data_IF_068143280333
#
_entry.id   IF_068143280333
#
_cell.length_a   1.000
_cell.length_b   1.000
_cell.length_c   1.000
_cell.angle_alpha   90.00
_cell.angle_beta   90.00
_cell.angle_gamma   90.00
#
_symmetry.space_group_name_H-M   'P 1'
#
loop_
_entity.id
_entity.type
_entity.pdbx_description
1 polymer ?
#
# COMPACT_ATOMS: atom_id res chain seq x y z
N UNK A 1 12.60 -30.41 -33.70
CA UNK A 1 13.53 -29.11 -33.38
C UNK A 1 14.12 -29.17 -31.43
N UNK A 2 13.10 -30.14 -30.49
CA UNK A 2 14.37 -30.35 -29.41
C UNK A 2 15.38 -31.66 -29.37
N UNK A 3 15.68 -31.97 -30.51
CA UNK A 3 16.80 -32.65 -30.89
C UNK A 3 18.35 -32.01 -30.68
N UNK A 4 17.80 -30.40 -32.05
CA UNK A 4 18.33 -29.49 -31.80
C UNK A 4 19.17 -28.93 -30.89
N UNK A 5 18.29 -28.27 -29.78
CA UNK A 5 18.82 -27.75 -28.91
C UNK A 5 19.52 -28.63 -28.00
N UNK A 6 19.33 -30.02 -27.87
CA UNK A 6 19.70 -30.49 -26.80
C UNK A 6 21.59 -31.03 -27.44
N UNK A 7 21.44 -31.19 -28.88
CA UNK A 7 22.39 -31.38 -29.52
C UNK A 7 23.30 -30.07 -29.46
N UNK A 8 22.91 -28.56 -29.35
CA UNK A 8 23.70 -27.44 -29.65
C UNK A 8 24.72 -27.12 -28.34
N UNK A 9 23.16 -27.68 -26.73
CA UNK A 9 23.65 -27.56 -25.35
C UNK A 9 24.63 -28.56 -25.34
N UNK A 10 24.91 -29.64 -26.15
CA UNK A 10 26.12 -30.63 -25.80
C UNK A 10 27.01 -30.28 -25.99
N UNK A 11 27.18 -30.11 -27.49
CA UNK A 11 27.95 -29.07 -28.14
C UNK A 11 28.86 -28.18 -27.56
N UNK A 12 27.97 -26.93 -27.12
CA UNK A 12 28.04 -25.72 -26.37
C UNK A 12 28.47 -25.75 -24.83
N UNK A 13 28.55 -26.36 -24.02
CA UNK A 13 28.55 -26.73 -22.88
C UNK A 13 28.91 -25.59 -21.83
N UNK A 14 30.43 -24.80 -22.55
CA UNK A 14 30.86 -23.48 -21.93
C UNK A 14 29.82 -22.37 -22.08
N UNK A 15 29.13 -22.56 -23.24
CA UNK A 15 28.22 -21.06 -23.10
C UNK A 15 27.04 -21.75 -22.05
N UNK A 16 26.76 -22.69 -22.18
CA UNK A 16 25.54 -23.28 -21.36
C UNK A 16 25.65 -22.61 -20.15
N UNK A 17 26.67 -23.29 -19.40
CA UNK A 17 27.32 -23.05 -18.09
C UNK A 17 27.59 -21.76 -17.98
N UNK A 18 27.98 -20.65 -19.01
CA UNK A 18 28.45 -19.14 -18.87
C UNK A 18 27.19 -18.53 -18.67
N UNK A 19 25.81 -18.75 -19.69
CA UNK A 19 24.84 -18.22 -19.51
C UNK A 19 23.95 -19.14 -18.22
N UNK A 20 23.94 -20.17 -17.65
CA UNK A 20 23.64 -20.45 -16.08
C UNK A 20 23.81 -19.44 -15.01
N UNK A 21 25.26 -19.03 -15.52
CA UNK A 21 26.01 -18.03 -13.89
C UNK A 21 25.38 -16.99 -14.41
N UNK A 22 25.28 -16.18 -15.59
CA UNK A 22 24.57 -15.24 -16.22
C UNK A 22 23.16 -14.66 -15.04
N UNK A 23 22.23 -16.01 -15.84
CA UNK A 23 20.97 -15.86 -15.02
C UNK A 23 20.66 -15.60 -13.33
N UNK A 24 21.69 -16.57 -12.97
CA UNK A 24 22.05 -16.77 -11.74
C UNK A 24 22.33 -15.14 -10.66
N UNK A 25 23.05 -14.56 -11.48
CA UNK A 25 23.72 -13.12 -11.24
C UNK A 25 22.42 -12.33 -11.76
N UNK A 26 21.84 -12.60 -12.17
CA UNK A 26 20.71 -11.64 -12.91
C UNK A 26 19.35 -11.83 -11.70
N UNK A 27 19.37 -13.17 -11.74
CA UNK A 27 18.02 -13.05 -10.63
C UNK A 27 18.60 -12.97 -9.41
N UNK A 28 19.05 -13.21 -9.04
CA UNK A 28 19.82 -12.61 -7.64
C UNK A 28 20.29 -10.77 -7.84
N UNK A 29 20.41 -10.31 -8.57
CA UNK A 29 20.41 -8.82 -8.53
C UNK A 29 18.37 -8.47 -8.69
N UNK A 30 17.89 -9.01 -9.35
CA UNK A 30 16.45 -8.86 -9.56
C UNK A 30 15.22 -9.28 -8.64
N UNK A 31 16.19 -10.30 -7.59
CA UNK A 31 15.28 -10.55 -6.19
C UNK A 31 15.87 -9.88 -5.16
N UNK A 32 17.14 -8.78 -5.66
CA UNK A 32 17.98 -8.01 -3.92
C UNK A 32 16.86 -6.86 -4.23
N UNK A 33 16.16 -6.25 -5.77
CA UNK A 33 15.32 -5.06 -6.15
C UNK A 33 13.59 -5.46 -5.90
N UNK A 34 13.21 -6.79 -5.75
CA UNK A 34 11.72 -7.35 -5.82
C UNK A 34 11.09 -6.86 -4.55
N UNK A 35 9.69 -6.00 -4.79
CA UNK A 35 8.98 -5.98 -4.10
C UNK A 35 8.07 -7.10 -3.46
N UNK A 36 7.87 -7.27 -1.94
CA UNK A 36 8.04 -8.28 -1.28
C UNK A 36 6.11 -8.17 -0.54
N UNK A 37 5.15 -8.74 -0.73
CA UNK A 37 4.25 -8.60 -0.21
C UNK A 37 3.44 -9.92 0.46
N UNK A 38 2.72 -9.75 1.61
CA UNK A 38 1.67 -10.90 2.06
C UNK A 38 1.00 -11.26 0.74
N UNK A 39 0.28 -10.41 -0.01
CA UNK A 39 -1.01 -10.63 -1.21
C UNK A 39 -1.10 -10.08 -2.07
N UNK A 40 -1.04 -10.85 -3.60
CA UNK A 40 -1.32 -10.18 -4.95
C UNK A 40 -2.21 -8.77 -4.91
N UNK A 41 -2.27 -7.69 -5.62
CA UNK A 41 -3.34 -6.78 -5.65
C UNK A 41 -4.42 -7.43 -5.75
N UNK A 42 -5.49 -7.44 -5.16
CA UNK A 42 -6.65 -8.55 -5.09
C UNK A 42 -8.20 -7.52 -5.06
N UNK A 43 -7.65 -5.70 -4.62
CA UNK A 43 -8.51 -4.81 -4.23
C UNK A 43 -9.27 -4.86 -5.91
N UNK A 44 -10.43 -4.70 -6.08
CA UNK A 44 -10.81 -3.68 -7.75
C UNK A 44 -10.39 -2.63 -7.93
N UNK A 45 -10.04 -2.58 -9.26
CA UNK A 45 -10.01 -1.17 -9.54
C UNK A 45 -10.86 0.09 -9.09
N UNK A 46 -11.10 0.60 -8.17
CA UNK A 46 -11.87 1.75 -7.49
C UNK A 46 -11.65 2.96 -7.31
N UNK A 47 -12.25 3.91 -7.84
CA UNK A 47 -11.62 5.31 -7.11
C UNK A 47 -12.89 6.23 -6.08
N UNK A 48 -12.41 5.93 -5.12
CA UNK A 48 -13.36 6.64 -3.83
C UNK A 48 -13.34 8.40 -3.80
N UNK A 49 -14.34 8.88 -3.83
CA UNK A 49 -14.56 10.07 -3.64
C UNK A 49 -15.32 10.50 -2.78
N UNK A 50 -14.78 11.49 -1.35
CA UNK A 50 -15.33 12.45 -0.25
C UNK A 50 -15.78 13.54 -0.43
N UNK A 51 -16.84 14.11 0.62
CA UNK A 51 -17.34 15.72 0.12
C UNK A 51 -17.52 15.79 1.08
N UNK A 52 -17.29 16.84 2.09
CA UNK A 52 -17.32 17.22 3.47
C UNK A 52 -18.73 17.91 3.31
N UNK A 53 -19.73 17.84 4.18
CA UNK A 53 -21.42 18.65 3.93
C UNK A 53 -21.44 18.76 5.15
N UNK A 54 -20.56 19.54 6.21
CA UNK A 54 -20.64 19.65 7.86
C UNK A 54 -22.08 20.57 7.63
N UNK A 55 -22.79 19.61 8.80
CA UNK A 55 -24.65 20.40 8.90
C UNK A 55 -25.82 19.88 8.43
N UNK A 56 -25.09 19.35 7.20
CA UNK A 56 -26.36 18.85 6.95
C UNK A 56 -26.97 17.11 7.08
N UNK A 57 -28.27 17.10 7.16
CA UNK A 57 -28.74 15.04 7.73
C UNK A 57 -28.12 14.80 6.42
N UNK A 58 -28.74 13.26 6.61
CA UNK A 58 -28.01 12.40 5.54
C UNK A 58 -28.87 12.39 4.25
N UNK A 59 -30.29 12.80 4.76
CA UNK A 59 -31.14 13.01 3.23
C UNK A 59 -30.72 14.65 2.60
N UNK A 60 -30.46 15.12 3.27
CA UNK A 60 -29.97 16.94 2.62
C UNK A 60 -28.91 16.26 1.87
N UNK A 61 -27.36 15.65 2.51
CA UNK A 61 -26.58 15.34 1.45
C UNK A 61 -26.86 14.43 0.33
N UNK A 62 -27.67 13.50 0.59
CA UNK A 62 -28.24 12.86 -0.58
C UNK A 62 -28.71 13.51 -1.77
N UNK A 63 -29.56 14.30 -1.50
CA UNK A 63 -30.31 15.24 -2.53
C UNK A 63 -29.21 16.15 -2.96
N UNK A 64 -28.28 17.04 -1.91
CA UNK A 64 -27.59 18.21 -2.21
C UNK A 64 -26.45 18.00 -3.08
N UNK A 65 -25.60 16.84 -2.39
CA UNK A 65 -24.37 16.19 -3.22
C UNK A 65 -24.39 15.10 -3.39
N UNK A 66 -24.72 13.87 -3.07
CA UNK A 66 -24.69 12.57 -3.28
C UNK A 66 -24.99 12.39 -4.81
N UNK A 67 -26.42 13.07 -5.12
CA UNK A 67 -27.01 12.74 -6.24
C UNK A 67 -26.25 13.88 -7.47
N UNK A 68 -25.72 14.83 -6.99
CA UNK A 68 -25.66 15.62 -8.38
C UNK A 68 -24.12 15.02 -8.90
N UNK A 69 -23.12 14.48 -7.78
CA UNK A 69 -22.15 13.56 -7.72
C UNK A 69 -22.39 12.38 -8.74
N UNK A 70 -23.05 11.14 -8.37
CA UNK A 70 -23.42 10.15 -9.11
C UNK A 70 -24.18 10.63 -10.52
N UNK A 71 -24.81 11.95 -10.62
CA UNK A 71 -25.24 12.19 -12.21
C UNK A 71 -23.95 12.77 -13.07
N UNK A 72 -23.07 13.81 -12.47
CA UNK A 72 -22.33 14.23 -13.20
C UNK A 72 -21.16 13.17 -13.18
N UNK A 73 -20.81 11.67 -12.85
CA UNK A 73 -19.82 10.54 -12.63
C UNK A 73 -20.97 9.62 -13.94
N UNK A 74 -22.03 9.69 -13.61
CA UNK A 74 -22.66 8.85 -14.25
C UNK A 74 -22.15 8.74 -15.85
N UNK A 75 -21.93 7.65 -16.30
CA UNK A 75 -21.78 7.41 -17.91
C UNK A 75 -20.24 7.37 -18.11
N UNK A 76 -19.38 7.62 -17.15
CA UNK A 76 -17.83 7.00 -17.14
C UNK A 76 -17.35 6.19 -17.94
N UNK A 77 -17.15 6.30 -19.17
CA UNK A 77 -16.32 4.61 -19.81
C UNK A 77 -15.57 4.16 -18.79
N UNK A 78 -15.84 2.68 -19.25
CA UNK A 78 -14.80 1.52 -18.05
C UNK A 78 -15.23 1.29 -16.53
N UNK A 79 -16.78 2.03 -16.36
CA UNK A 79 -17.52 2.06 -14.80
C UNK A 79 -18.05 0.75 -15.06
N UNK A 80 -18.13 -0.28 -14.09
CA UNK A 80 -18.60 -1.18 -13.57
C UNK A 80 -19.93 -1.25 -13.02
N UNK A 81 -19.28 -0.09 -11.68
CA UNK A 81 -20.40 0.26 -11.09
C UNK A 81 -20.23 1.62 -10.12
N UNK A 82 -21.75 2.18 -9.93
CA UNK A 82 -20.95 3.39 -9.07
C UNK A 82 -21.84 3.29 -7.59
N UNK A 83 -21.48 3.17 -6.32
CA UNK A 83 -21.98 2.80 -5.46
C UNK A 83 -22.02 4.23 -4.25
N UNK A 84 -23.07 4.71 -3.58
CA UNK A 84 -22.61 5.70 -3.08
C UNK A 84 -23.14 5.58 -1.26
N UNK A 85 -22.63 6.31 -0.18
CA UNK A 85 -22.99 6.36 1.04
C UNK A 85 -23.14 7.59 1.46
N UNK A 86 -24.50 8.36 1.93
CA UNK A 86 -24.98 9.41 2.29
C UNK A 86 -24.88 8.85 3.94
N UNK A 87 -23.77 9.70 4.53
CA UNK A 87 -24.30 9.78 6.02
C UNK A 87 -23.93 11.41 6.39
N UNK A 88 -24.63 11.64 7.82
CA UNK A 88 -24.68 12.97 8.49
C UNK A 88 -23.54 13.57 8.07
N UNK A 89 -23.61 15.28 7.57
CA UNK A 89 -22.09 15.84 7.03
C UNK A 89 -21.37 15.35 6.17
N UNK A 90 -21.26 13.50 5.61
CA UNK A 90 -20.25 13.04 4.31
C UNK A 90 -21.16 12.58 3.65
N UNK A 91 -20.61 12.92 2.48
CA UNK A 91 -20.48 11.73 1.38
C UNK A 91 -19.93 11.24 0.95
N UNK A 92 -19.55 9.48 0.60
CA UNK A 92 -18.72 8.93 0.08
C UNK A 92 -19.14 8.34 -1.23
N UNK A 93 -18.44 8.84 -2.64
CA UNK A 93 -18.94 7.74 -3.94
C UNK A 93 -17.78 7.13 -4.30
N UNK A 94 -18.67 5.70 -4.65
CA UNK A 94 -17.48 4.49 -4.68
C UNK A 94 -17.53 4.42 -6.77
N UNK A 95 -16.38 4.63 -7.22
CA UNK A 95 -16.73 3.86 -8.79
C UNK A 95 -16.15 2.66 -8.69
N UNK A 96 -16.68 1.79 -9.52
CA UNK A 96 -15.45 0.23 -9.16
C UNK A 96 -15.56 0.45 -11.26
N UNK A 97 -14.45 -0.20 -11.50
CA UNK A 97 -14.59 0.02 -13.10
C UNK A 97 -13.40 -1.92 -13.23
N UNK A 98 -13.84 -1.53 -14.61
CA UNK A 98 -13.44 -3.40 -14.84
C UNK A 98 -11.77 -3.54 -14.96
N UNK A 99 -11.29 -4.56 -14.60
CA UNK A 99 -10.18 -4.87 -14.57
C UNK A 99 -9.14 -4.92 -15.87
N UNK A 100 -9.77 -4.76 -17.02
CA UNK A 100 -9.06 -4.02 -18.26
C UNK A 100 -8.96 -2.28 -18.25
N UNK A 101 -9.23 -1.80 -17.28
CA UNK A 101 -8.80 -0.34 -17.46
C UNK A 101 -7.30 -0.04 -16.99
N UNK A 102 -6.81 1.38 -17.04
CA UNK A 102 -5.61 1.84 -16.14
C UNK A 102 -6.38 2.72 -15.26
N UNK A 103 -5.64 2.17 -13.62
CA UNK A 103 -6.43 2.95 -12.44
C UNK A 103 -5.95 4.34 -12.81
N UNK A 104 -5.14 4.91 -13.16
CA UNK A 104 -4.67 6.16 -13.19
C UNK A 104 -5.12 6.85 -14.74
N UNK A 105 -5.94 6.49 -15.58
CA UNK A 105 -6.27 7.21 -16.65
C UNK A 105 -7.89 7.34 -15.97
N UNK A 106 -7.96 6.17 -15.41
CA UNK A 106 -9.91 5.97 -14.56
C UNK A 106 -9.79 7.06 -14.12
N UNK A 107 -8.63 7.24 -13.02
CA UNK A 107 -8.58 8.75 -12.34
C UNK A 107 -8.35 10.32 -12.86
N UNK A 108 -7.77 10.26 -13.59
CA UNK A 108 -7.93 11.09 -14.53
C UNK A 108 -9.14 11.59 -15.31
N UNK A 109 -9.84 10.19 -15.52
CA UNK A 109 -11.09 10.86 -16.07
C UNK A 109 -12.34 11.71 -15.23
N UNK A 110 -12.02 10.66 -14.33
CA UNK A 110 -12.83 11.34 -12.48
C UNK A 110 -12.66 12.78 -12.38
N UNK A 111 -11.26 13.03 -12.41
CA UNK A 111 -11.10 14.84 -11.84
C UNK A 111 -11.07 15.42 -13.05
N UNK A 112 -11.65 14.78 -13.79
CA UNK A 112 -11.95 15.75 -15.00
C UNK A 112 -13.44 16.17 -14.90
N UNK A 113 -14.22 15.17 -14.46
CA UNK A 113 -15.76 15.57 -14.27
C UNK A 113 -15.67 16.26 -13.18
N UNK A 114 -15.25 16.03 -11.91
CA UNK A 114 -15.49 16.88 -10.94
C UNK A 114 -14.85 18.22 -10.77
N UNK A 115 -14.01 18.75 -11.76
CA UNK A 115 -14.06 20.44 -12.29
C UNK A 115 -15.10 21.10 -12.60
N UNK A 116 -16.15 20.57 -13.00
CA UNK A 116 -17.52 21.48 -13.17
C UNK A 116 -18.48 21.30 -12.27
N UNK A 117 -18.25 20.64 -11.33
CA UNK A 117 -19.11 20.32 -9.84
C UNK A 117 -19.17 21.40 -8.80
N UNK A 118 -18.68 22.30 -8.88
CA UNK A 118 -18.07 23.10 -7.59
C UNK A 118 -19.25 23.99 -7.44
N UNK A 119 -19.80 24.65 -8.91
CA UNK A 119 -20.75 25.46 -9.50
C UNK A 119 -22.21 24.63 -8.96
N UNK A 120 -22.40 23.21 -8.73
CA UNK A 120 -23.64 22.84 -8.48
C UNK A 120 -23.94 22.31 -7.52
N UNK A 121 -22.28 22.26 -6.46
CA UNK A 121 -22.36 22.11 -4.86
C UNK A 121 -23.14 23.14 -3.85
N UNK A 122 -23.68 23.21 -3.14
CA UNK A 122 -24.03 24.26 -2.37
C UNK A 122 -23.13 25.26 -1.96
N UNK A 123 -23.09 26.90 -1.48
CA UNK A 123 -21.33 27.11 -1.37
C UNK A 123 -21.09 26.83 0.10
N UNK A 124 -21.85 26.50 0.99
CA UNK A 124 -21.34 25.94 2.43
C UNK A 124 -20.60 24.37 2.26
N UNK A 125 -20.35 23.67 1.08
CA UNK A 125 -20.19 22.50 1.32
C UNK A 125 -18.38 22.64 0.69
N UNK A 126 -18.02 21.75 1.18
CA UNK A 126 -16.41 21.87 0.88
C UNK A 126 -16.39 20.75 -0.79
N UNK A 127 -14.96 21.19 -1.50
CA UNK A 127 -14.67 20.54 -3.02
C UNK A 127 -14.95 19.04 -2.75
N UNK A 128 -15.51 18.09 -3.76
CA UNK A 128 -15.48 16.96 -3.70
C UNK A 128 -13.63 16.22 -3.84
N UNK A 129 -13.26 16.09 -3.31
CA UNK A 129 -11.79 15.11 -2.81
C UNK A 129 -11.78 13.83 -3.29
N UNK A 130 -10.66 13.13 -4.21
CA UNK A 130 -10.66 12.33 -4.78
C UNK A 130 -9.34 11.60 -3.40
N UNK A 131 -9.92 10.54 -2.64
CA UNK A 131 -8.79 9.68 -1.67
C UNK A 131 -7.90 9.25 -2.46
N UNK A 132 -6.43 9.24 -1.53
CA UNK A 132 -5.47 8.68 -2.38
C UNK A 132 -5.68 7.40 -2.61
N UNK A 133 -4.49 6.78 -3.87
CA UNK A 133 -4.88 5.37 -4.28
C UNK A 133 -4.41 4.63 -2.90
N UNK A 134 -4.90 3.77 -2.76
CA UNK A 134 -4.46 2.47 -2.22
C UNK A 134 -4.07 1.30 -2.27
N UNK A 135 -2.94 0.52 -1.35
CA UNK A 135 -3.42 -0.75 -1.71
C UNK A 135 -3.83 -1.83 -0.69
N UNK A 136 -4.83 -3.06 -1.74
CA UNK A 136 -5.61 -3.60 -1.53
C UNK A 136 -5.53 -4.42 -0.05
N UNK A 137 -3.87 -4.38 0.42
CA UNK A 137 -3.36 -4.40 1.69
C UNK A 137 -4.34 -3.34 2.90
N UNK A 138 -4.26 -2.20 2.12
CA UNK A 138 -4.82 -0.98 3.24
C UNK A 138 -3.80 -0.61 3.94
N UNK A 139 -3.91 -1.13 5.36
CA UNK A 139 -3.06 -0.42 6.80
C UNK A 139 -1.58 -1.23 6.35
N UNK A 140 -0.93 -0.46 6.57
CA UNK A 140 0.96 -1.07 6.00
C UNK A 140 1.53 -1.11 7.71
N UNK A 141 0.86 -0.11 8.57
CA UNK A 141 1.24 0.07 10.53
C UNK A 141 0.07 0.59 11.28
N UNK A 142 -0.33 0.06 12.05
CA UNK A 142 -1.01 0.69 12.98
C UNK A 142 0.10 1.22 14.41
N UNK A 143 0.02 2.25 14.56
CA UNK A 143 0.88 3.45 15.47
C UNK A 143 0.24 3.85 16.55
N UNK A 144 0.38 3.49 17.85
CA UNK A 144 -0.37 4.42 18.98
C UNK A 144 0.67 5.23 19.84
N UNK A 145 -0.23 6.23 19.99
CA UNK A 145 0.46 7.24 21.36
C UNK A 145 -0.50 7.42 22.88
N UNK A 146 -0.21 6.79 23.47
CA UNK A 146 -0.55 7.36 24.92
C UNK A 146 0.36 8.14 25.77
N UNK A 147 -0.19 8.95 26.72
CA UNK A 147 0.36 9.51 28.09
C UNK A 147 -0.38 9.79 29.20
N UNK A 148 0.43 9.60 30.38
CA UNK A 148 -0.51 9.97 32.07
C UNK A 148 -0.29 11.15 31.52
N UNK A 149 0.97 11.78 31.22
CA UNK A 149 1.18 13.82 31.35
C UNK A 149 0.00 14.74 30.86
N UNK A 150 0.32 14.11 29.05
CA UNK A 150 -0.55 15.26 28.37
C UNK A 150 -1.77 14.37 27.91
N UNK A 151 -2.74 15.66 28.26
CA UNK A 151 -3.82 15.78 27.27
C UNK A 151 -4.03 15.14 26.35
N UNK A 152 -5.30 14.38 25.74
CA UNK A 152 -5.37 14.29 24.41
C UNK A 152 -5.20 15.26 23.58
N UNK A 153 -5.49 16.48 23.80
CA UNK A 153 -5.65 17.22 22.90
C UNK A 153 -4.35 17.95 22.57
N UNK A 154 -3.55 18.24 23.43
CA UNK A 154 -1.91 18.09 23.06
C UNK A 154 -1.42 17.38 22.41
N UNK A 155 -1.80 15.41 22.88
CA UNK A 155 -1.46 14.14 21.50
C UNK A 155 -2.09 14.29 20.18
N UNK A 156 -3.15 14.86 20.14
CA UNK A 156 -3.54 14.99 18.74
C UNK A 156 -3.01 16.24 18.12
N UNK A 157 -2.28 17.11 18.89
CA UNK A 157 -1.75 18.18 18.15
C UNK A 157 -0.73 17.73 17.30
N UNK A 158 0.18 16.95 18.89
CA UNK A 158 1.47 16.67 18.59
C UNK A 158 1.33 15.51 17.06
N UNK A 159 0.67 14.96 16.90
CA UNK A 159 0.51 14.06 15.76
C UNK A 159 -0.16 14.85 14.41
N UNK A 160 -1.25 15.04 14.85
CA UNK A 160 -1.53 16.36 13.66
C UNK A 160 -0.08 17.07 12.68
N UNK A 161 0.32 17.93 13.62
CA UNK A 161 1.17 19.24 13.24
C UNK A 161 2.76 18.39 13.09
N UNK A 162 2.65 16.88 13.59
CA UNK A 162 4.60 16.87 13.63
C UNK A 162 4.92 15.43 13.31
N UNK A 163 3.89 14.74 13.97
CA UNK A 163 3.95 12.99 13.73
C UNK A 163 3.43 12.59 12.14
N UNK A 164 2.15 13.11 12.00
CA UNK A 164 1.92 12.88 10.86
C UNK A 164 2.70 13.33 9.48
N UNK A 165 2.63 14.59 9.42
CA UNK A 165 3.66 14.95 7.90
C UNK A 165 4.83 14.30 8.08
N UNK A 166 5.43 13.96 8.92
CA UNK A 166 6.46 13.41 9.19
C UNK A 166 6.77 12.05 8.15
N UNK A 167 5.54 11.07 8.81
CA UNK A 167 5.68 9.65 8.43
C UNK A 167 4.38 9.71 6.89
N UNK A 168 3.89 10.87 6.31
CA UNK A 168 3.60 11.25 4.84
C UNK A 168 4.69 11.46 4.06
N UNK A 169 5.67 11.61 4.49
CA UNK A 169 7.28 11.75 3.72
C UNK A 169 7.91 10.80 3.35
N UNK A 170 7.57 9.58 4.02
CA UNK A 170 8.00 7.93 3.86
C UNK A 170 7.49 7.72 2.29
N UNK A 171 8.31 7.09 1.39
CA UNK A 171 7.87 6.64 0.16
C UNK A 171 7.22 5.55 0.35
N UNK A 172 6.39 5.61 -0.49
CA UNK A 172 5.11 4.49 -0.54
C UNK A 172 3.88 4.49 0.74
N UNK A 173 4.01 5.49 1.22
CA UNK A 173 2.93 6.50 2.44
C UNK A 173 1.80 6.73 1.80
N UNK A 174 0.65 7.03 1.43
CA UNK A 174 -0.61 7.26 0.75
C UNK A 174 -1.56 7.65 1.32
N UNK A 175 -1.56 8.02 2.99
CA UNK A 175 -2.48 8.27 3.85
C UNK A 175 -2.23 8.07 5.37
N UNK A 176 -3.02 9.08 6.18
CA UNK A 176 -2.67 8.56 7.50
C UNK A 176 -3.94 9.03 8.50
N UNK A 177 -4.65 8.00 8.75
CA UNK A 177 -5.39 8.18 10.08
C UNK A 177 -5.48 7.86 10.80
N UNK A 178 -6.40 9.22 11.24
CA UNK A 178 -6.22 9.37 12.28
C UNK A 178 -7.19 9.49 13.75
N UNK A 179 -6.92 8.49 14.51
CA UNK A 179 -8.48 8.36 15.55
C UNK A 179 -8.11 8.73 16.72
N UNK A 180 -9.41 8.75 17.47
CA UNK A 180 -9.09 9.65 18.97
C UNK A 180 -8.35 10.54 18.77
N UNK A 181 -8.25 10.99 20.11
CA UNK A 181 -7.50 12.61 20.82
C UNK A 181 -8.80 13.45 20.39
N UNK A 182 -8.51 14.49 21.13
CA UNK A 182 -9.03 15.40 20.85
C UNK A 182 -8.45 16.72 20.28
N UNK A 183 -9.74 17.23 19.11
CA UNK A 183 -9.11 18.21 17.71
C UNK A 183 -9.31 19.22 18.42
N UNK A 184 -8.08 20.08 18.60
CA UNK A 184 -7.99 21.50 19.13
C UNK A 184 -8.86 22.70 18.26
N UNK A 185 -10.28 22.91 18.92
CA UNK A 185 -11.39 24.14 17.98
C UNK A 185 -11.02 25.77 19.43
N UNK A 186 -11.31 26.43 18.47
CA UNK A 186 -11.27 27.75 19.57
C UNK A 186 -12.83 27.77 19.33
N UNK A 187 -13.81 27.88 20.26
CA UNK A 187 -14.74 27.87 20.42
C UNK A 187 -15.23 29.31 21.00
N UNK A 188 -16.71 30.00 20.59
CA UNK A 188 -17.65 30.99 20.65
C UNK A 188 -18.88 29.83 21.34
N UNK A 189 -18.41 30.53 22.35
CA UNK A 189 -19.85 29.55 23.22
C UNK A 189 -20.53 31.18 23.86
N UNK A 190 -21.97 31.36 22.52
CA UNK A 190 -22.61 32.31 22.62
C UNK A 190 -24.25 31.78 23.98
N UNK A 191 -24.16 33.48 24.72
CA UNK A 191 -24.67 33.59 26.16
C UNK A 191 -26.27 34.04 25.33
N UNK A 192 -27.01 33.48 25.01
CA UNK A 192 -28.23 34.12 24.54
C UNK A 192 -28.88 35.54 25.61
N UNK A 193 -28.89 35.22 26.77
CA UNK A 193 -29.60 36.46 27.78
C UNK A 193 -28.16 37.34 27.81
N UNK A 194 -27.60 37.41 27.10
CA UNK A 194 -25.94 38.50 27.03
C UNK A 194 -26.66 39.18 25.99
N UNK A 195 -26.99 38.33 24.63
CA UNK A 195 -27.29 38.86 23.27
C UNK A 195 -28.45 39.75 23.79
N UNK A 196 -29.09 39.45 24.30
CA UNK A 196 -30.54 39.80 24.09
C UNK A 196 -30.69 41.25 25.18
N UNK A 197 -29.70 41.02 26.00
CA UNK A 197 -29.46 42.34 27.02
C UNK A 197 -28.39 43.62 25.74
N UNK A 198 -28.02 43.01 25.20
CA UNK A 198 -27.27 44.13 23.96
C UNK A 198 -27.93 44.47 22.84
N UNK A 199 -29.07 43.80 22.10
CA UNK A 199 -29.69 43.42 21.28
C UNK A 199 -28.89 43.57 20.12
N UNK A 200 -27.91 42.01 20.52
CA UNK A 200 -27.42 41.39 19.31
C UNK A 200 -27.77 39.96 18.97
N UNK A 201 -27.64 40.21 17.82
CA UNK A 201 -28.03 38.80 16.86
C UNK A 201 -26.74 37.88 16.81
N UNK A 202 -27.53 36.74 16.52
CA UNK A 202 -26.17 35.44 16.82
C UNK A 202 -25.03 35.79 15.26
N UNK A 203 -25.44 36.44 14.36
CA UNK A 203 -25.49 36.88 13.08
C UNK A 203 -24.14 38.08 13.06
N UNK A 204 -24.37 38.74 14.22
CA UNK A 204 -23.74 39.61 14.78
C UNK A 204 -22.39 39.30 15.17
N UNK A 205 -22.61 38.39 15.76
CA UNK A 205 -21.51 37.69 16.51
C UNK A 205 -20.75 36.79 15.81
N UNK A 206 -21.34 36.23 14.76
CA UNK A 206 -20.43 35.39 13.37
C UNK A 206 -19.89 36.29 12.56
N UNK A 207 -20.27 37.92 12.12
CA UNK A 207 -19.74 38.57 11.47
C UNK A 207 -18.66 39.04 11.63
N UNK A 208 -18.67 39.54 13.35
CA UNK A 208 -17.67 40.01 14.09
C UNK A 208 -16.18 38.92 14.04
N UNK A 209 -16.33 37.72 14.10
CA UNK A 209 -15.94 36.68 14.30
C UNK A 209 -15.04 36.24 12.83
N UNK A 210 -16.03 35.79 11.74
CA UNK A 210 -15.41 36.02 10.13
C UNK A 210 -14.67 37.35 9.98
N UNK A 211 -15.05 38.60 10.66
CA UNK A 211 -14.36 39.98 10.21
C UNK A 211 -13.03 39.72 10.93
N UNK A 212 -12.65 39.49 12.00
CA UNK A 212 -11.39 39.17 13.12
C UNK A 212 -10.56 38.17 12.52
N UNK A 213 -11.41 37.02 11.87
CA UNK A 213 -10.71 35.66 11.45
C UNK A 213 -9.90 35.53 9.92
N UNK A 214 -8.97 35.75 9.70
CA UNK A 214 -8.91 35.80 8.09
C UNK A 214 -7.57 36.31 7.74
N UNK A 215 -6.59 35.56 6.96
CA UNK A 215 -5.00 36.51 6.74
C UNK A 215 -5.71 37.19 4.91
N UNK A 216 -5.69 38.90 5.29
CA UNK A 216 -5.85 39.34 4.05
C UNK A 216 -4.73 40.06 3.73
N UNK A 217 -4.30 39.30 2.01
CA UNK A 217 -3.39 39.72 1.52
C UNK A 217 -3.64 41.30 1.51
N UNK A 218 -1.83 42.13 1.69
CA UNK A 218 -2.09 43.51 2.58
C UNK A 218 -1.05 44.18 1.46
N UNK A 219 -0.26 43.11 0.25
CA UNK A 219 0.30 44.17 -0.64
C UNK A 219 1.83 44.52 -0.79
N UNK A 220 2.41 45.44 -1.83
CA UNK A 220 3.47 45.85 -1.37
C UNK A 220 3.80 47.52 -1.40
N UNK A 221 4.91 48.24 -0.99
CA UNK A 221 4.68 49.37 -1.02
C UNK A 221 6.06 49.45 -1.61
N UNK A 222 6.33 49.94 -2.97
CA UNK A 222 7.31 50.31 -4.11
C UNK A 222 8.01 51.71 -3.61
N UNK A 223 9.61 51.74 -3.43
CA UNK A 223 10.13 53.11 -4.22
C UNK A 223 10.87 52.83 -5.18
N UNK A 224 11.58 54.09 -5.84
CA UNK A 224 12.92 53.55 -6.57
C UNK A 224 13.71 52.91 -5.76
N UNK A 225 13.88 52.66 -4.83
CA UNK A 225 15.29 52.14 -4.58
C UNK A 225 14.97 50.17 -4.15
N UNK A 226 13.95 50.23 -3.76
CA UNK A 226 13.09 48.58 -3.01
C UNK A 226 11.43 48.90 -2.81
N UNK A 227 10.82 47.13 -2.81
CA UNK A 227 9.65 46.96 -2.69
C UNK A 227 9.84 46.54 -0.92
N UNK A 228 8.51 46.62 -0.17
CA UNK A 228 8.66 47.13 1.23
C UNK A 228 7.25 46.11 1.26
N UNK A 229 7.30 44.43 1.27
CA UNK A 229 6.51 44.08 1.71
C UNK A 229 5.09 44.21 3.23
N UNK A 230 3.97 44.60 2.86
CA UNK A 230 3.42 44.67 4.17
C UNK A 230 2.88 43.59 4.49
N UNK A 231 3.05 43.16 5.98
CA UNK A 231 2.45 42.10 6.87
C UNK A 231 1.24 42.57 7.80
N UNK A 232 0.26 42.74 7.43
CA UNK A 232 -0.92 42.67 8.84
C UNK A 232 -1.18 42.18 9.60
N UNK A 233 -1.04 42.54 10.58
CA UNK A 233 -0.94 41.92 12.07
C UNK A 233 -2.33 42.21 13.05
N UNK A 234 -2.65 41.06 13.74
CA UNK A 234 -3.86 41.01 14.35
C UNK A 234 -4.80 40.86 14.90
N UNK A 235 -4.90 39.04 13.75
CA UNK A 235 -5.50 37.95 13.77
C UNK A 235 -5.26 37.08 14.97
N UNK A 236 -6.23 36.93 15.85
CA UNK A 236 -6.19 35.88 17.27
C UNK A 236 -6.34 34.73 16.66
N UNK A 237 -4.81 34.42 17.29
CA UNK A 237 -4.41 33.04 17.49
C UNK A 237 -4.78 31.64 18.56
N UNK A 238 -5.50 32.70 19.35
CA UNK A 238 -5.68 32.29 20.88
C UNK A 238 -6.97 32.56 21.41
N UNK A 239 -7.70 31.92 22.05
CA UNK A 239 -8.81 31.90 22.57
C UNK A 239 -9.06 33.59 23.65
N UNK A 240 -8.10 33.78 23.93
CA UNK A 240 -7.76 35.36 24.87
C UNK A 240 -7.85 36.38 23.71
N UNK A 241 -7.20 36.16 22.49
CA UNK A 241 -7.20 37.55 21.83
C UNK A 241 -8.01 37.73 20.91
N UNK A 242 -9.20 36.19 20.81
CA UNK A 242 -10.16 36.31 19.84
C UNK A 242 -11.30 36.90 20.90
N UNK A 243 -11.63 36.77 22.43
CA UNK A 243 -12.49 37.14 23.07
C UNK A 243 -12.50 38.92 23.11
N UNK A 244 -11.23 39.18 22.33
CA UNK A 244 -10.99 40.92 22.68
C UNK A 244 -11.15 40.99 21.19
N UNK A 245 -12.20 40.58 20.25
CA UNK A 245 -12.41 41.25 19.62
C UNK A 245 -13.88 42.33 19.48
N UNK A 246 -14.02 42.87 18.75
CA UNK A 246 -15.21 43.82 18.71
C UNK A 246 -16.40 43.64 17.71
N UNK A 247 -17.07 43.42 18.77
CA UNK A 247 -18.17 42.98 17.86
C UNK A 247 -19.21 43.99 17.90
N UNK A 248 -19.56 45.30 18.60
CA UNK A 248 -20.14 46.80 18.36
C UNK A 248 -19.41 47.53 19.12
N UNK A 249 -19.43 48.66 18.24
CA UNK A 249 -19.32 50.46 18.85
C UNK A 249 -20.15 50.79 19.35
N UNK A 250 -20.44 51.40 20.54
CA UNK A 250 -21.71 52.13 20.61
C UNK A 250 -21.06 53.66 21.34
N UNK A 251 -22.08 54.46 21.53
CA UNK A 251 -21.71 55.99 21.89
C UNK A 251 -21.45 55.65 23.34
N UNK A 252 -21.50 54.44 24.33
CA UNK A 252 -21.52 54.85 25.66
C UNK A 252 -20.32 53.28 25.66
N UNK A 253 -19.38 53.13 24.66
CA UNK A 253 -18.07 51.79 24.98
C UNK A 253 -18.02 51.06 23.71
N UNK A 254 -17.18 50.40 23.95
CA UNK A 254 -16.72 49.00 23.06
C UNK A 254 -17.53 48.09 23.31
N UNK A 255 -18.74 46.90 22.81
CA UNK A 255 -18.67 45.79 23.29
C UNK A 255 -17.40 44.48 22.70
N UNK A 256 -16.99 43.76 23.20
CA UNK A 256 -16.20 42.75 23.21
C UNK A 256 -16.92 41.32 23.27
N UNK A 257 -16.40 40.28 22.11
CA UNK A 257 -16.80 38.95 22.18
C UNK A 257 -16.80 38.40 23.41
N UNK A 258 -16.08 38.50 24.30
CA UNK A 258 -16.20 38.22 25.88
C UNK A 258 -17.40 38.67 26.61
N UNK A 259 -18.28 39.66 25.90
CA UNK A 259 -19.08 40.25 26.25
C UNK A 259 -20.25 39.63 26.42
N UNK A 260 -20.17 38.87 25.29
CA UNK A 260 -21.62 38.36 24.99
C UNK A 260 -21.26 36.58 24.64
N UNK A 261 -19.97 36.53 24.88
CA UNK A 261 -19.84 34.70 24.29
C UNK A 261 -19.00 34.21 25.72
N UNK A 262 -18.69 33.16 25.43
CA UNK A 262 -17.16 32.49 26.32
C UNK A 262 -16.80 32.22 25.12
N UNK A 263 -15.36 32.76 24.93
CA UNK A 263 -14.28 31.69 23.89
C UNK A 263 -13.23 31.11 25.06
N UNK A 264 -13.29 29.95 24.18
CA UNK A 264 -12.10 28.74 24.98
C UNK A 264 -11.46 27.80 23.86
N UNK A 265 -10.26 27.72 24.59
CA UNK A 265 -10.12 26.38 23.64
C UNK A 265 -10.32 25.19 23.84
N UNK A 266 -11.17 24.46 23.50
CA UNK A 266 -11.76 23.22 23.89
C UNK A 266 -11.79 21.97 22.51
N UNK A 267 -11.97 20.78 22.93
CA UNK A 267 -11.96 19.89 21.82
C UNK A 267 -13.29 20.02 21.13
N UNK A 268 -13.61 19.46 19.57
CA UNK A 268 -14.40 19.49 19.11
C UNK A 268 -15.04 18.36 19.06
N UNK A 269 -16.56 18.05 18.94
CA UNK A 269 -17.35 17.45 19.47
C UNK A 269 -17.07 16.37 18.71
N UNK A 270 -16.39 15.05 19.64
CA UNK A 270 -15.79 13.88 18.95
C UNK A 270 -16.66 13.12 18.45
N UNK A 271 -16.31 12.80 17.06
CA UNK A 271 -17.00 11.56 16.15
C UNK A 271 -16.12 10.55 15.86
N UNK A 272 -15.32 10.22 17.05
CA UNK A 272 -14.87 8.76 17.41
C UNK A 272 -13.72 8.63 18.61
N UNK A 273 -13.52 7.47 18.66
CA UNK A 273 -12.41 7.80 19.92
C UNK A 273 -11.17 6.38 19.83
N UNK A 274 -10.28 6.28 20.45
CA UNK A 274 -9.30 5.60 20.15
C UNK A 274 -8.92 4.85 21.57
N UNK A 275 -8.16 4.04 21.96
CA UNK A 275 -7.84 3.43 23.12
C UNK A 275 -6.39 2.39 23.02
N UNK A 276 -5.53 2.43 23.78
CA UNK A 276 -4.42 1.75 23.69
C UNK A 276 -4.59 0.31 24.69
N UNK A 277 -5.05 -0.99 25.00
CA UNK A 277 -4.53 -1.14 26.18
C UNK A 277 -5.74 -1.18 27.52
N UNK A 278 -7.26 -0.02 26.48
CA UNK A 278 -7.83 0.23 27.40
C UNK A 278 -7.69 1.76 28.10
N UNK A 279 -6.85 2.44 27.44
CA UNK A 279 -6.78 3.53 27.70
C UNK A 279 -6.38 4.73 26.69
N UNK A 280 -7.05 5.62 26.83
CA UNK A 280 -7.93 6.56 25.91
C UNK A 280 -6.13 6.82 25.06
N UNK A 281 -5.86 7.35 23.91
CA UNK A 281 -5.09 7.52 22.81
C UNK A 281 -4.97 8.07 21.27
N UNK A 282 -4.32 8.55 21.14
CA UNK A 282 -4.48 8.74 19.83
C UNK A 282 -4.26 7.35 19.00
N UNK A 283 -4.48 6.72 18.19
CA UNK A 283 -4.12 5.63 16.92
C UNK A 283 -3.71 5.93 15.70
N UNK A 284 -2.95 5.91 15.00
CA UNK A 284 -2.19 6.57 13.49
C UNK A 284 -2.59 5.17 12.82
N UNK A 285 -3.34 4.60 12.16
CA UNK A 285 -3.37 3.71 10.69
C UNK A 285 -2.73 4.61 9.78
N UNK A 286 -1.28 4.14 9.06
CA UNK A 286 -0.62 4.35 8.07
C UNK A 286 -0.84 3.77 6.58
N UNK A 287 -1.78 4.00 5.51
CA UNK A 287 -2.06 3.30 4.18
C UNK A 287 -1.08 3.47 3.57
N UNK A 288 -0.85 2.59 2.65
CA UNK A 288 -0.10 2.27 1.78
C UNK A 288 -0.51 2.75 -0.05
N UNK A 289 0.29 3.32 -0.47
CA UNK A 289 0.59 3.30 -1.95
C UNK A 289 0.14 2.24 -2.76
N UNK A 290 -0.69 2.37 -3.64
CA UNK A 290 -1.01 1.37 -4.56
C UNK A 290 0.37 0.45 -5.13
N UNK A 291 0.36 -0.54 -5.00
CA UNK A 291 1.44 -1.14 -5.46
C UNK A 291 2.82 -0.83 -4.33
N UNK A 292 2.64 -0.09 -3.06
CA UNK A 292 3.33 -0.24 -2.16
C UNK A 292 4.30 -1.51 -2.10
N UNK A 293 5.47 -1.62 -1.51
CA UNK A 293 6.04 -2.68 -1.08
C UNK A 293 6.10 -2.79 0.39
N UNK A 294 5.30 -3.55 0.85
CA UNK A 294 4.57 -3.19 2.69
C UNK A 294 6.33 -3.29 3.51
N UNK A 295 6.86 -4.31 3.35
CA UNK A 295 8.08 -4.13 3.92
C UNK A 295 8.99 -3.06 4.04
N UNK A 296 9.11 -2.87 3.07
CA UNK A 296 10.18 -1.58 2.88
C UNK A 296 9.47 -0.20 3.28
N UNK A 297 7.84 -0.25 2.97
CA UNK A 297 7.30 0.78 3.51
C UNK A 297 7.54 1.24 5.13
N UNK A 298 7.16 0.21 5.61
CA UNK A 298 7.45 -0.31 7.38
C UNK A 298 8.62 -0.45 7.81
N UNK A 299 10.05 -0.77 7.14
CA UNK A 299 10.89 -0.16 7.66
C UNK A 299 11.31 1.44 7.79
N UNK A 300 10.92 1.77 6.14
CA UNK A 300 11.14 3.46 6.51
C UNK A 300 10.39 4.22 7.70
N UNK A 301 8.84 3.73 8.02
CA UNK A 301 8.37 4.56 9.12
C UNK A 301 9.22 4.38 10.31
N UNK A 302 9.69 2.82 10.63
CA UNK A 302 10.53 2.57 11.56
C UNK A 302 11.39 3.44 11.55
N UNK A 303 12.07 3.86 10.83
CA UNK A 303 13.14 4.36 11.04
C UNK A 303 12.82 5.79 11.50
N UNK A 304 11.13 6.30 10.67
CA UNK A 304 10.99 7.81 11.38
C UNK A 304 10.67 7.74 12.61
N UNK A 305 9.96 6.83 12.79
CA UNK A 305 9.42 6.87 14.51
C UNK A 305 10.56 6.79 15.28
N UNK A 306 11.62 5.88 14.92
CA UNK A 306 13.37 5.66 15.90
C UNK A 306 13.77 7.62 16.00
N UNK A 307 13.44 8.83 14.89
CA UNK A 307 13.68 10.13 15.25
C UNK A 307 13.21 10.78 16.33
N UNK A 308 12.04 10.23 16.80
CA UNK A 308 10.74 10.94 17.40
C UNK A 308 10.69 10.04 19.00
N UNK A 309 11.62 8.99 18.96
CA UNK A 309 11.23 8.00 20.12
C UNK A 309 11.93 8.68 21.88
N UNK A 310 13.36 8.96 21.45
CA UNK A 310 13.93 9.70 22.74
C UNK A 310 13.28 10.86 23.73
N UNK A 311 12.57 11.59 22.71
CA UNK A 311 11.81 12.92 22.68
C UNK A 311 10.31 12.67 23.51
N UNK A 312 9.59 11.56 22.95
CA UNK A 312 9.06 10.95 23.19
C UNK A 312 8.54 10.45 24.61
N UNK A 313 9.80 9.36 25.16
CA UNK A 313 10.41 9.18 26.72
C UNK A 313 10.85 10.18 26.98
N UNK A 314 11.51 11.32 27.35
CA UNK A 314 11.56 12.14 27.73
C UNK A 314 10.37 13.03 28.08
N UNK A 315 9.59 13.43 27.02
CA UNK A 315 7.86 13.99 27.46
C UNK A 315 7.36 13.14 28.05
N UNK A 316 7.48 11.98 28.10
CA UNK A 316 6.61 11.08 28.61
C UNK A 316 5.28 10.70 28.36
N UNK A 317 5.45 10.96 26.79
CA UNK A 317 4.55 9.93 26.03
C UNK A 317 5.34 8.54 25.55
N UNK A 318 3.81 7.48 25.43
CA UNK A 318 4.37 5.95 25.17
C UNK A 318 3.91 5.84 23.84
N UNK A 319 5.14 5.53 22.70
CA UNK A 319 4.99 5.36 21.43
C UNK A 319 4.71 3.83 21.63
N UNK A 320 3.33 3.32 20.76
CA UNK A 320 3.48 1.78 20.62
C UNK A 320 3.36 2.09 19.08
N UNK A 321 4.45 1.50 18.20
CA UNK A 321 4.87 0.53 16.96
C UNK A 321 4.28 -0.13 16.19
N UNK A 322 3.99 -1.39 17.45
CA UNK A 322 3.95 -2.82 17.30
C UNK A 322 2.32 -3.02 17.02
N UNK A 323 1.23 -2.27 17.07
CA UNK A 323 0.18 -2.23 17.19
C UNK A 323 -1.13 -3.45 16.35
N UNK A 324 -0.32 -3.25 14.71
CA UNK A 324 -0.38 -3.70 13.57
C UNK A 324 0.82 -3.47 12.83
N UNK A 325 1.19 -4.90 12.52
CA UNK A 325 2.44 -4.37 11.41
C UNK A 325 2.81 -5.90 10.37
N UNK A 326 2.16 -5.87 9.66
CA UNK A 326 2.20 -7.10 8.43
C UNK A 326 3.52 -7.29 8.37
N UNK A 327 4.27 -6.72 8.38
CA UNK A 327 5.56 -6.75 7.88
C UNK A 327 6.18 -7.91 8.85
N UNK A 328 5.84 -8.28 9.62
CA UNK A 328 6.59 -9.22 11.00
C UNK A 328 6.48 -10.87 10.25
N UNK A 329 5.02 -10.96 9.66
CA UNK A 329 4.68 -11.72 9.17
C UNK A 329 5.40 -11.98 7.56
N UNK A 330 6.10 -11.09 7.13
CA UNK A 330 6.75 -11.31 5.88
C UNK A 330 8.11 -11.65 6.20
N UNK A 331 8.88 -11.14 7.45
CA UNK A 331 9.75 -11.59 7.98
C UNK A 331 9.98 -12.99 8.32
N UNK A 332 9.06 -13.35 9.09
CA UNK A 332 8.74 -14.77 9.83
C UNK A 332 8.64 -15.88 8.29
N UNK A 333 7.92 -15.21 7.47
CA UNK A 333 7.74 -16.57 6.17
C UNK A 333 9.10 -16.33 5.65
N UNK A 334 9.93 -15.19 5.25
CA UNK A 334 11.40 -15.33 4.73
C UNK A 334 12.19 -16.06 5.46
N UNK A 335 12.08 -16.34 7.08
CA UNK A 335 12.90 -17.14 7.80
C UNK A 335 12.58 -18.41 7.62
N UNK A 336 11.60 -18.15 7.67
CA UNK A 336 10.37 -20.25 7.12
C UNK A 336 10.91 -20.42 6.01
N UNK A 337 10.72 -19.44 5.35
CA UNK A 337 11.26 -20.11 3.53
C UNK A 337 12.85 -20.92 3.69
N UNK A 338 13.42 -19.58 4.05
CA UNK A 338 15.35 -20.04 4.30
C UNK A 338 15.38 -21.67 5.09
N UNK A 339 14.64 -21.58 6.12
CA UNK A 339 14.90 -22.88 6.80
C UNK A 339 14.37 -24.26 6.23
N UNK A 340 13.35 -23.84 5.70
CA UNK A 340 12.86 -25.39 4.63
C UNK A 340 13.34 -25.44 3.45
N UNK A 341 14.08 -24.40 2.72
CA UNK A 341 14.88 -24.39 1.65
C UNK A 341 16.07 -25.70 1.81
N UNK A 342 17.09 -24.85 3.17
CA UNK A 342 17.69 -26.31 3.75
C UNK A 342 17.51 -27.21 4.24
N UNK A 343 16.47 -27.54 4.85
CA UNK A 343 15.81 -28.94 5.32
C UNK A 343 15.23 -29.59 4.41
N UNK A 344 14.44 -28.99 3.91
CA UNK A 344 14.28 -29.97 2.47
C UNK A 344 14.96 -29.85 1.15
N UNK A 345 16.03 -29.12 0.65
CA UNK A 345 16.90 -28.98 -0.14
C UNK A 345 17.96 -29.88 0.96
N UNK A 346 18.05 -30.40 1.74
CA UNK A 346 18.90 -31.52 2.07
C UNK A 346 18.41 -32.72 2.58
N UNK A 347 17.32 -32.93 2.84
CA UNK A 347 16.66 -34.10 2.81
C UNK A 347 16.21 -34.50 1.39
N UNK A 348 16.18 -33.83 0.14
CA UNK A 348 16.00 -34.14 -0.99
C UNK A 348 17.69 -34.74 -1.81
N UNK A 349 18.78 -33.75 -1.21
CA UNK A 349 19.94 -34.52 -1.29
C UNK A 349 20.11 -35.47 -0.71
N UNK A 350 19.54 -35.80 0.72
CA UNK A 350 20.05 -37.18 1.05
C UNK A 350 19.32 -38.45 0.01
N UNK A 351 17.92 -38.24 -0.17
CA UNK A 351 17.44 -39.13 -1.13
C UNK A 351 18.16 -38.97 -2.62
N UNK A 352 18.84 -38.12 -3.16
CA UNK A 352 18.97 -38.29 -4.32
C UNK A 352 20.39 -39.11 -3.99
N UNK A 353 21.12 -39.27 -2.90
CA UNK A 353 22.52 -39.65 -2.60
C UNK A 353 22.07 -41.09 -2.81
N UNK A 354 20.66 -41.39 -2.08
CA UNK A 354 20.78 -42.93 -1.57
C UNK A 354 20.09 -43.66 -2.78
N UNK A 355 19.25 -42.86 -3.64
CA UNK A 355 18.67 -43.38 -4.83
C UNK A 355 19.51 -43.61 -5.83
N UNK A 356 20.68 -42.92 -6.50
CA UNK A 356 21.73 -42.28 -7.13
C UNK A 356 23.18 -43.43 -6.83
N UNK A 357 23.03 -43.16 -5.32
CA UNK A 357 24.62 -43.99 -4.97
C UNK A 357 25.65 -43.06 -5.16
N UNK A 358 25.71 -42.18 -6.23
CA UNK A 358 26.75 -40.90 -6.77
C UNK A 358 26.15 -39.43 -6.19
N UNK A 359 27.13 -38.82 -5.33
CA UNK A 359 27.12 -37.91 -4.50
C UNK A 359 27.35 -36.33 -6.10
N UNK A 360 28.07 -37.04 -6.87
CA UNK A 360 28.14 -35.99 -8.13
C UNK A 360 26.97 -36.11 -9.14
N UNK A 361 26.38 -37.27 -9.34
CA UNK A 361 25.29 -36.71 -9.87
C UNK A 361 23.97 -36.62 -9.46
N UNK A 362 23.68 -36.57 -7.97
CA UNK A 362 23.14 -35.67 -6.97
C UNK A 362 23.25 -34.27 -7.33
N UNK A 363 24.45 -33.91 -6.92
CA UNK A 363 24.62 -32.91 -7.02
C UNK A 363 24.58 -31.38 -8.47
N UNK A 364 24.50 -32.71 -9.41
CA UNK A 364 24.34 -32.15 -10.76
C UNK A 364 22.63 -32.01 -10.64
N UNK A 365 22.30 -32.67 -10.35
CA UNK A 365 19.97 -33.19 -10.03
C UNK A 365 19.98 -31.51 -9.64
N UNK A 366 20.47 -31.23 -8.51
CA UNK A 366 20.38 -30.13 -7.01
C UNK A 366 20.49 -28.85 -8.31
N UNK A 367 21.31 -28.69 -8.95
CA UNK A 367 21.62 -27.91 -9.48
C UNK A 367 20.44 -26.73 -10.32
N UNK A 368 19.61 -28.09 -10.82
CA UNK A 368 18.31 -27.64 -11.58
C UNK A 368 17.45 -26.58 -10.56
N UNK A 369 17.41 -27.08 -9.51
CA UNK A 369 16.29 -26.33 -8.66
C UNK A 369 16.56 -24.66 -8.31
N UNK A 370 17.71 -24.49 -8.25
CA UNK A 370 17.73 -23.16 -8.39
C UNK A 370 18.05 -22.40 -9.78
N UNK A 371 18.39 -22.87 -10.51
CA UNK A 371 18.59 -22.58 -11.90
C UNK A 371 16.82 -22.59 -12.42
N UNK A 372 16.01 -23.26 -12.32
CA UNK A 372 14.49 -22.94 -12.60
C UNK A 372 13.63 -22.40 -12.18
N UNK A 373 13.80 -21.43 -10.54
CA UNK A 373 13.75 -21.11 -9.75
C UNK A 373 13.96 -19.60 -9.98
N UNK A 374 15.09 -19.31 -10.42
CA UNK A 374 15.52 -17.99 -10.39
C UNK A 374 14.96 -17.69 -12.28
N UNK A 375 14.95 -18.70 -13.41
CA UNK A 375 14.39 -18.88 -14.07
C UNK A 375 12.96 -17.97 -14.44
N UNK A 376 12.41 -18.96 -13.35
CA UNK A 376 10.71 -18.50 -13.29
C UNK A 376 10.74 -16.93 -12.62
N UNK A 377 11.32 -16.71 -11.65
CA UNK A 377 11.43 -15.29 -11.01
C UNK A 377 11.63 -14.51 -11.67
N UNK A 378 12.52 -14.32 -12.77
CA UNK A 378 13.21 -13.54 -13.61
C UNK A 378 11.69 -13.40 -14.54
N UNK A 379 11.24 -13.90 -14.97
CA UNK A 379 10.57 -14.02 -15.91
C UNK A 379 9.02 -13.41 -15.13
N UNK A 380 8.65 -13.92 -14.03
CA UNK A 380 7.73 -12.88 -12.94
C UNK A 380 7.88 -11.42 -12.93
N UNK A 381 9.23 -11.10 -12.51
CA UNK A 381 9.27 -9.81 -12.23
C UNK A 381 9.89 -9.05 -13.42
N UNK A 382 9.91 -8.94 -14.43
CA UNK A 382 9.35 -8.85 -15.93
C UNK A 382 7.95 -8.42 -16.08
N UNK A 383 7.48 -9.34 -15.95
CA UNK A 383 6.01 -8.94 -15.90
C UNK A 383 5.38 -8.21 -14.90
N UNK A 384 5.98 -7.54 -14.26
CA UNK A 384 5.83 -6.49 -13.12
C UNK A 384 4.89 -7.23 -11.90
N UNK A 385 5.23 -8.57 -11.79
CA UNK A 385 4.36 -9.56 -10.30
C UNK A 385 5.45 -9.30 -9.12
N UNK A 386 4.53 -9.04 -7.91
CA UNK A 386 5.60 -8.41 -6.97
C UNK A 386 5.17 -10.17 -6.49
N UNK A 387 6.43 -10.14 -5.46
CA UNK A 387 6.65 -11.61 -4.70
C UNK A 387 5.46 -11.61 -3.81
N UNK A 388 4.70 -12.41 -3.58
CA UNK A 388 3.86 -12.79 -2.32
C UNK A 388 3.79 -14.61 -1.97
N UNK A 389 2.84 -14.45 -1.47
CA UNK A 389 2.74 -16.02 -0.49
C UNK A 389 1.69 -16.77 -1.72
N UNK A 390 1.29 -16.00 -2.85
CA UNK A 390 0.90 -17.11 -3.70
C UNK A 390 1.91 -17.49 -5.23
N UNK A 391 2.45 -16.34 -5.16
CA UNK A 391 3.63 -16.79 -5.90
C UNK A 391 4.52 -17.86 -5.58
N UNK A 392 5.09 -17.27 -4.33
CA UNK A 392 5.80 -18.58 -3.47
C UNK A 392 5.31 -19.82 -3.70
N UNK A 393 3.74 -20.14 -3.35
CA UNK A 393 3.20 -21.33 -3.20
C UNK A 393 3.23 -21.94 -4.58
N UNK A 394 3.28 -21.34 -5.65
CA UNK A 394 3.15 -21.87 -6.98
C UNK A 394 4.53 -22.35 -7.42
N UNK A 395 5.52 -21.17 -6.81
CA UNK A 395 7.18 -21.72 -7.17
C UNK A 395 7.11 -23.30 -6.52
N UNK A 396 6.64 -23.39 -4.99
CA UNK A 396 6.85 -24.31 -4.42
C UNK A 396 6.68 -25.74 -4.77
N UNK A 397 4.92 -25.59 -5.12
CA UNK A 397 4.55 -26.70 -6.23
C UNK A 397 5.43 -27.19 -7.35
N UNK A 398 5.43 -25.77 -8.22
CA UNK A 398 6.82 -26.38 -9.42
C UNK A 398 8.14 -26.88 -8.85
N UNK A 399 8.60 -26.63 -7.79
CA UNK A 399 9.60 -27.45 -7.67
C UNK A 399 9.73 -28.67 -7.25
N UNK A 400 8.05 -29.83 -6.91
CA UNK A 400 8.99 -30.55 -7.29
C UNK A 400 8.54 -31.53 -8.29
N UNK A 401 7.92 -30.89 -9.39
CA UNK A 401 7.67 -31.08 -11.02
C UNK A 401 9.34 -30.83 -11.08
N UNK A 402 10.01 -29.92 -11.18
CA UNK A 402 11.66 -29.50 -12.06
C UNK A 402 12.61 -30.75 -11.17
N UNK A 403 12.26 -31.00 -9.84
CA UNK A 403 12.67 -32.26 -9.26
C UNK A 403 13.41 -33.74 -10.05
N UNK A 404 11.93 -33.31 -10.46
CA UNK A 404 11.71 -35.29 -11.27
C UNK A 404 11.92 -35.21 -12.25
N UNK A 405 12.03 -34.07 -13.21
CA UNK A 405 12.21 -33.59 -14.32
C UNK A 405 13.81 -34.47 -14.48
N UNK A 406 14.26 -33.21 -13.33
CA UNK A 406 15.92 -33.48 -13.46
C UNK A 406 16.63 -35.09 -12.70
N UNK A 407 15.96 -35.34 -11.76
CA UNK A 407 16.31 -36.70 -11.61
C UNK A 407 15.92 -38.33 -12.57
N UNK A 408 14.81 -38.06 -13.41
CA UNK A 408 14.44 -39.12 -14.67
C UNK A 408 15.84 -38.68 -15.49
N UNK A 409 16.35 -37.61 -15.99
CA UNK A 409 17.50 -37.25 -16.81
C UNK A 409 18.44 -37.62 -16.83
N UNK A 410 19.20 -36.95 -15.58
CA UNK A 410 20.07 -37.35 -14.85
C UNK A 410 20.74 -39.02 -14.69
N UNK A 411 19.75 -39.82 -14.31
CA UNK A 411 19.39 -41.02 -13.56
C UNK A 411 19.69 -42.17 -15.00
N UNK A 412 19.01 -41.41 -16.23
CA UNK A 412 18.79 -42.24 -17.56
C UNK A 412 20.26 -41.99 -18.04
N UNK A 413 20.69 -40.88 -18.03
CA UNK A 413 22.18 -40.56 -18.51
C UNK A 413 23.18 -41.65 -17.59
N UNK A 414 23.17 -41.38 -16.86
CA UNK A 414 23.82 -42.05 -15.46
C UNK A 414 24.27 -43.75 -16.23
N UNK A 415 23.05 -44.23 -16.00
CA UNK A 415 22.84 -45.75 -16.60
C UNK A 415 23.08 -46.01 -17.63
N UNK A 416 22.68 -44.94 -18.67
CA UNK A 416 23.83 -44.84 -19.85
C UNK A 416 25.60 -45.13 -19.95
N UNK A 417 25.55 -44.60 -19.84
CA UNK A 417 27.31 -44.00 -18.86
C UNK A 417 27.64 -45.24 -18.60
N UNK A 418 27.03 -45.73 -17.77
CA UNK A 418 28.46 -46.64 -17.09
C UNK A 418 27.69 -48.31 -17.67
N UNK A 419 26.16 -48.36 -18.96
CA UNK A 419 26.53 -49.32 -19.87
C UNK A 419 27.69 -48.98 -20.63
N UNK A 420 27.81 -48.26 -20.95
CA UNK A 420 28.61 -47.59 -22.11
C UNK A 420 30.22 -47.82 -21.58
N UNK A 421 30.29 -47.88 -20.47
CA UNK A 421 31.79 -48.15 -19.76
C UNK A 421 31.97 -49.50 -19.39
N UNK A 422 31.13 -50.16 -19.68
CA UNK A 422 31.40 -51.76 -20.01
C UNK A 422 31.48 -52.50 -20.82
N UNK A 423 31.04 -51.84 -22.36
CA UNK A 423 31.12 -51.83 -23.42
C UNK A 423 32.72 -52.42 -23.59
N UNK A 424 32.84 -53.37 -24.87
CA UNK A 424 34.67 -53.48 -24.99
C UNK A 424 34.92 -51.97 -25.95
N UNK A 425 34.32 -51.33 -26.84
CA UNK A 425 34.65 -50.09 -27.75
C UNK A 425 33.93 -49.17 -26.78
N UNK A 426 34.03 -48.59 -26.19
CA UNK A 426 32.89 -47.35 -25.68
C UNK A 426 32.87 -46.51 -26.75
N UNK A 427 31.40 -45.65 -26.56
CA UNK A 427 31.27 -44.50 -28.14
C UNK A 427 31.50 -43.23 -26.82
N UNK A 428 31.50 -42.39 -27.32
CA UNK A 428 32.03 -40.95 -27.12
C UNK A 428 30.38 -40.59 -26.18
N UNK A 429 31.19 -40.21 -24.95
CA UNK A 429 30.39 -39.26 -23.55
C UNK A 429 29.49 -38.06 -24.14
N UNK A 430 30.02 -37.78 -25.39
CA UNK A 430 28.72 -36.40 -25.81
C UNK A 430 27.38 -37.45 -26.09
N UNK A 431 28.26 -38.29 -27.51
CA UNK A 431 26.69 -39.29 -27.85
C UNK A 431 25.95 -39.92 -27.16
N UNK A 432 26.46 -40.18 -26.16
CA UNK A 432 25.82 -41.12 -24.72
C UNK A 432 25.22 -40.30 -23.95
N UNK A 433 25.16 -39.19 -23.89
CA UNK A 433 24.65 -38.11 -22.83
C UNK A 433 23.52 -37.80 -24.06
N UNK A 434 23.99 -37.36 -25.29
CA UNK A 434 22.66 -36.50 -26.48
C UNK A 434 21.67 -37.93 -26.64
N UNK A 435 21.98 -38.94 -26.45
CA UNK A 435 21.17 -40.55 -27.15
C UNK A 435 20.23 -40.49 -25.77
N UNK A 436 21.06 -40.62 -24.88
CA UNK A 436 20.19 -41.00 -23.48
C UNK A 436 18.73 -39.83 -23.00
N UNK A 437 19.46 -38.82 -23.21
CA UNK A 437 18.90 -37.56 -23.02
C UNK A 437 17.30 -37.95 -23.93
N UNK A 438 17.70 -38.37 -25.29
CA UNK A 438 16.37 -38.10 -26.20
C UNK A 438 15.49 -39.58 -25.97
N UNK A 439 16.29 -40.45 -25.68
CA UNK A 439 15.14 -41.60 -24.94
C UNK A 439 13.89 -41.54 -24.31
N UNK A 440 14.09 -40.27 -23.34
CA UNK A 440 13.11 -39.59 -22.58
C UNK A 440 12.74 -38.28 -22.14
N UNK A 441 13.11 -36.95 -23.17
CA UNK A 441 13.04 -35.80 -23.24
C UNK A 441 11.24 -35.82 -24.02
N UNK A 442 11.00 -36.65 -25.06
CA UNK A 442 9.41 -36.98 -25.35
C UNK A 442 8.62 -36.88 -24.49
N UNK A 443 8.78 -38.07 -23.75
CA UNK A 443 7.92 -38.25 -22.85
C UNK A 443 7.58 -37.01 -21.38
N UNK A 444 8.96 -36.72 -20.98
CA UNK A 444 8.75 -35.80 -19.40
C UNK A 444 8.15 -34.47 -20.47
N UNK A 445 8.16 -34.29 -22.01
CA UNK A 445 8.06 -32.78 -22.09
C UNK A 445 6.40 -32.82 -22.06
N UNK A 446 6.07 -34.18 -22.97
CA UNK A 446 4.77 -33.99 -22.95
C UNK A 446 4.17 -34.16 -21.27
N UNK A 447 4.46 -35.09 -20.83
CA UNK A 447 4.13 -35.15 -18.95
C UNK A 447 4.32 -33.63 -18.58
N UNK A 448 4.71 -32.68 -18.53
CA UNK A 448 5.00 -31.13 -18.15
C UNK A 448 4.27 -30.58 -18.71
N UNK A 449 3.82 -30.73 -20.19
CA UNK A 449 2.29 -29.89 -21.05
C UNK A 449 0.86 -30.40 -20.25
N UNK A 450 0.91 -31.55 -20.04
CA UNK A 450 -0.08 -32.50 -19.81
C UNK A 450 -0.29 -31.49 -18.09
N UNK A 451 0.78 -31.59 -16.94
CA UNK A 451 0.68 -30.83 -16.11
C UNK A 451 0.34 -29.44 -15.62
N UNK A 452 1.00 -28.70 -16.45
CA UNK A 452 0.69 -27.47 -16.58
C UNK A 452 -0.93 -27.04 -17.34
N UNK A 453 -1.41 -27.75 -17.96
CA UNK A 453 -2.88 -27.85 -18.74
C UNK A 453 -3.66 -27.83 -17.49
N UNK A 454 -3.00 -28.63 -16.36
CA UNK A 454 -3.95 -28.64 -15.00
C UNK A 454 -4.41 -27.38 -14.73
N UNK A 455 -3.01 -26.72 -14.30
CA UNK A 455 -3.36 -25.20 -13.43
C UNK A 455 -3.70 -24.19 -14.92
N UNK A 456 -3.72 -24.22 -15.78
CA UNK A 456 -4.83 -23.23 -17.02
C UNK A 456 -6.34 -22.71 -16.09
N UNK A 457 -6.83 -23.79 -15.91
CA UNK A 457 -8.25 -22.99 -15.05
C UNK A 457 -8.34 -22.01 -14.05
N UNK A 458 -6.59 -22.06 -13.52
CA UNK A 458 -6.82 -21.30 -12.53
C UNK A 458 -6.63 -19.55 -12.76
N UNK A 459 -6.12 -19.51 -14.02
CA UNK A 459 -5.84 -18.50 -15.16
C UNK A 459 -7.24 -17.68 -15.75
N UNK A 460 -8.47 -18.35 -15.76
CA UNK A 460 -9.67 -17.60 -16.04
C UNK A 460 -10.66 -18.11 -14.77
N UNK A 461 -10.02 -17.73 -13.45
CA UNK A 461 -11.03 -17.58 -12.41
C UNK A 461 -11.41 -15.97 -12.56
N UNK A 462 -12.55 -15.30 -12.31
CA UNK A 462 -12.23 -14.07 -12.02
C UNK A 462 -12.53 -13.27 -10.50
N UNK A 463 -12.79 -11.89 -10.74
CA UNK A 463 -12.91 -10.91 -9.47
C UNK A 463 -11.78 -11.36 -8.24
N UNK A 464 -12.22 -11.38 -6.93
CA UNK A 464 -11.08 -11.32 -6.67
C UNK A 464 -10.27 -13.04 -6.17
N UNK A 465 -10.98 -13.90 -6.13
CA UNK A 465 -10.30 -15.25 -6.22
C UNK A 465 -9.82 -15.37 -7.56
N UNK A 466 -9.82 -15.14 -8.76
CA UNK A 466 -8.74 -14.49 -10.01
C UNK A 466 -7.82 -13.86 -9.43
N UNK A 467 -7.43 -12.74 -8.69
CA UNK A 467 -6.60 -11.69 -8.66
C UNK A 467 -5.13 -12.51 -7.90
N UNK A 468 -6.31 -13.47 -6.91
CA UNK A 468 -5.71 -13.73 -5.66
C UNK A 468 -4.74 -15.67 -5.95
N UNK A 469 -5.58 -16.00 -7.28
CA UNK A 469 -4.86 -17.18 -7.47
C UNK A 469 -4.26 -17.23 -8.79
N UNK A 470 -4.21 -16.56 -9.52
CA UNK A 470 -3.58 -15.57 -11.10
C UNK A 470 -2.38 -15.92 -10.81
N UNK A 471 -1.78 -15.44 -9.92
CA UNK A 471 -0.23 -15.34 -9.91
C UNK A 471 0.42 -16.72 -9.21
N UNK A 472 -0.62 -17.58 -8.47
CA UNK A 472 0.17 -18.74 -8.24
C UNK A 472 0.14 -19.96 -9.63
N UNK A 473 -0.95 -19.67 -10.36
CA UNK A 473 -1.31 -19.80 -11.59
C UNK A 473 -0.10 -19.87 -12.53
N UNK A 474 0.24 -18.72 -12.94
CA UNK A 474 1.37 -17.96 -14.10
C UNK A 474 2.74 -18.72 -13.32
N UNK A 475 2.84 -18.73 -11.89
CA UNK A 475 3.95 -18.77 -11.47
C UNK A 475 4.69 -20.73 -11.37
N UNK A 476 3.53 -21.15 -11.61
CA UNK A 476 3.80 -22.77 -11.43
C UNK A 476 3.90 -23.00 -13.02
N UNK A 477 3.20 -22.55 -14.34
CA UNK A 477 3.41 -22.66 -15.34
C UNK A 477 4.71 -21.92 -16.10
N UNK A 478 5.27 -20.95 -15.32
CA UNK A 478 6.58 -20.72 -15.54
C UNK A 478 7.76 -21.54 -14.80
#
# INVERSE_FOLDING_TARGET
>A
MLSKVVAFSVRFRGVVVALAILLMGYGIYKLSNASLDIFPEFAPKQVIIQTEAQGLTAEQVEVLVTQPLENALGGLMGTESIRSQSIPSLSVVILTFYDSTDIYLDRQLVSERLLGLNDALPENIGPPLMVPLESSSGTIMTIGLSSDKHDLMALRALVDWTLSPRLLSVEGVADINVFGGDEKQLQIQIDSDKLSRYGLSIDDVTEAAKGATGIMASGYIENSNQRMMLKMSGQPTSAQELAKVVVRQTENGTLLLSDVATVVAAPAPAIGGAAIGGKPGVVLMVIGQYKANTLAVTHGIEAALAEFKDGFEADGITLHDNLFRPANYIESSIDNIREHLMVGGGLVMLVLILFLFNLRTALISMTAIPLSLFAALIVLLEMGVNINIMVLGGLAIALGEVIDDAIIDTENIFRRLRENSSLPVPKSTMDVVFDASMEVRSSVVYASFIVMLVFVPLLTLSGVAGRMFEPLGIAYIL
#
